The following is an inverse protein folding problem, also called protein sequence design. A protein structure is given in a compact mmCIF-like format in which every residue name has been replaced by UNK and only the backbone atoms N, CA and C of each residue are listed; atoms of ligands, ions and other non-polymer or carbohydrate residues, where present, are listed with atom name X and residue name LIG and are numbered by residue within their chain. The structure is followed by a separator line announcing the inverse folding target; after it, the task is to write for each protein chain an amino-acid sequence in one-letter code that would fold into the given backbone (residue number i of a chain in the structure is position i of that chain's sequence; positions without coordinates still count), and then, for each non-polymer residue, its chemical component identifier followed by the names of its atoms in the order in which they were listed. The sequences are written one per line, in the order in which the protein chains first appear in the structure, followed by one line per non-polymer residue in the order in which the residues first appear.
data_IF_364846490959
#
_entry.id   IF_364846490959
#
_cell.length_a   1.000
_cell.length_b   1.000
_cell.length_c   1.000
_cell.angle_alpha   90.00
_cell.angle_beta   90.00
_cell.angle_gamma   90.00
#
_symmetry.space_group_name_H-M   'P 1'
#
loop_
_entity.id
_entity.type
_entity.pdbx_description
1 polymer ?
#
# COMPACT_ATOMS: atom_id res chain seq x y z
N UNK A 1 7.88 -16.36 0.04
CA UNK A 1 7.17 -15.41 1.02
C UNK A 1 6.39 -14.38 0.10
N UNK A 2 5.00 -14.63 0.50
CA UNK A 2 3.91 -14.08 0.13
C UNK A 2 4.15 -12.69 1.05
N UNK A 3 3.51 -11.71 0.33
CA UNK A 3 3.04 -9.87 0.47
C UNK A 3 1.86 -10.33 0.52
N UNK A 4 1.01 -9.45 1.53
CA UNK A 4 -0.56 -9.21 1.33
C UNK A 4 -0.72 -7.79 1.09
N UNK A 5 -1.20 -7.15 -0.29
CA UNK A 5 -1.79 -5.85 -0.29
C UNK A 5 -2.91 -5.44 -0.60
N UNK A 6 -3.11 -4.77 0.61
CA UNK A 6 -5.12 -4.35 0.24
C UNK A 6 -5.39 -3.50 -0.75
N UNK A 7 -6.26 -3.86 -1.73
CA UNK A 7 -6.49 -3.03 -2.60
C UNK A 7 -7.16 -1.88 -2.32
N UNK A 8 -6.71 -0.78 -1.60
CA UNK A 8 -8.28 0.22 -1.22
C UNK A 8 -7.09 1.56 -1.02
N UNK A 9 -7.37 2.82 -1.13
CA UNK A 9 -7.27 4.03 -1.08
C UNK A 9 -5.87 4.67 -1.81
N UNK A 10 -4.97 4.75 -1.41
CA UNK A 10 -3.58 4.99 -2.27
C UNK A 10 -3.71 3.76 -2.75
N UNK A 11 -3.36 2.65 -2.88
CA UNK A 11 -3.07 1.55 -3.64
C UNK A 11 -3.85 1.62 -4.82
N UNK A 12 -4.98 2.51 -4.99
CA UNK A 12 -5.22 2.34 -6.67
C UNK A 12 -4.12 3.75 -7.49
N UNK A 13 -3.64 4.29 -6.86
CA UNK A 13 -2.30 5.07 -7.39
C UNK A 13 -0.89 4.37 -7.78
N UNK A 14 -0.77 3.54 -6.72
CA UNK A 14 0.77 3.20 -6.37
C UNK A 14 0.54 1.32 -6.52
N UNK A 15 -0.47 0.79 -6.38
CA UNK A 15 -0.32 -0.94 -6.62
C UNK A 15 0.26 -1.19 -8.06
N UNK A 16 0.61 -0.68 -9.24
CA UNK A 16 1.58 -1.25 -10.30
C UNK A 16 3.09 -1.28 -9.94
N UNK A 17 3.09 0.17 -9.28
CA UNK A 17 4.73 0.24 -8.36
C UNK A 17 4.68 -1.49 -7.39
N UNK A 18 4.04 -1.50 -6.53
CA UNK A 18 4.20 -2.20 -5.21
C UNK A 18 4.19 -3.72 -6.27
N UNK A 19 3.26 -4.12 -6.80
CA UNK A 19 3.40 -5.41 -7.04
C UNK A 19 4.61 -6.10 -8.09
N UNK A 20 5.51 -4.69 -8.58
CA UNK A 20 6.95 -5.09 -9.90
C UNK A 20 7.88 -5.27 -8.65
N UNK A 21 7.80 -4.34 -7.90
CA UNK A 21 9.19 -3.58 -6.35
C UNK A 21 8.58 -5.26 -6.09
N UNK A 22 7.71 -5.80 -5.22
CA UNK A 22 7.85 -6.98 -4.67
C UNK A 22 7.69 -8.05 -5.40
N UNK A 23 7.75 -8.07 -6.61
CA UNK A 23 7.91 -9.66 -7.60
C UNK A 23 9.12 -9.29 -8.07
N UNK A 24 9.87 -8.50 -8.20
CA UNK A 24 11.51 -8.17 -8.45
C UNK A 24 12.58 -8.61 -7.35
N UNK A 25 12.32 -8.76 -6.38
CA UNK A 25 12.37 -9.37 -5.20
C UNK A 25 11.97 -10.71 -4.82
N UNK A 26 11.59 -11.08 -5.48
CA UNK A 26 11.39 -12.66 -5.51
C UNK A 26 10.29 -12.98 -4.40
N UNK A 27 9.07 -11.84 -4.32
CA UNK A 27 8.18 -11.83 -3.48
C UNK A 27 6.94 -12.82 -4.02
N UNK A 28 6.22 -13.37 -3.88
CA UNK A 28 4.59 -13.50 -4.51
C UNK A 28 4.21 -12.50 -3.86
N UNK A 29 3.25 -11.59 -4.56
CA UNK A 29 2.15 -10.43 -4.15
C UNK A 29 0.75 -11.12 -4.49
N UNK A 30 0.06 -10.94 -3.08
CA UNK A 30 -1.08 -11.49 -2.86
C UNK A 30 -1.73 -10.06 -2.74
N UNK A 31 -2.83 -9.73 -3.98
CA UNK A 31 -3.63 -8.36 -3.45
C UNK A 31 -4.83 -9.19 -3.46
N UNK A 32 -5.53 -8.05 -2.34
CA UNK A 32 -7.13 -8.53 -2.05
C UNK A 32 -7.97 -8.59 -2.91
N UNK A 33 -8.92 -9.18 -2.55
CA UNK A 33 -10.26 -9.73 -3.97
C UNK A 33 -10.83 -8.08 -4.23
N UNK A 34 -11.46 -7.58 -4.94
CA UNK A 34 -12.03 -6.74 -5.19
C UNK A 34 -13.24 -6.61 -4.17
N UNK A 35 -13.43 -4.92 -3.93
CA UNK A 35 -14.40 -4.83 -2.96
C UNK A 35 -15.72 -5.01 -3.44
N UNK A 36 -16.50 -5.60 -2.07
CA UNK A 36 -17.73 -5.42 -2.40
C UNK A 36 -18.67 -5.52 -1.17
N UNK A 37 -20.05 -5.69 -1.33
CA UNK A 37 -20.70 -5.44 0.49
C UNK A 37 -20.52 -6.64 1.02
N UNK A 38 -20.20 -7.54 0.87
CA UNK A 38 -19.81 -8.76 1.46
C UNK A 38 -18.59 -8.90 2.15
N UNK A 39 -17.33 -7.94 1.74
CA UNK A 39 -16.43 -7.66 2.20
C UNK A 39 -16.33 -6.32 3.22
N UNK A 40 -17.12 -5.43 2.86
CA UNK A 40 -18.12 -4.40 3.90
C UNK A 40 -18.16 -5.01 5.25
N UNK A 41 -19.24 -6.16 5.16
CA UNK A 41 -19.89 -6.11 6.29
C UNK A 41 -18.76 -7.39 7.45
N UNK A 42 -18.55 -8.07 6.22
CA UNK A 42 -17.06 -8.68 7.14
C UNK A 42 -16.34 -7.61 8.22
N UNK A 43 -15.90 -6.83 7.25
CA UNK A 43 -14.58 -5.44 8.19
C UNK A 43 -16.01 -5.22 9.26
N UNK A 44 -16.78 -5.00 9.36
CA UNK A 44 -17.77 -3.94 9.88
C UNK A 44 -17.16 -4.02 11.49
N UNK A 45 -16.76 -5.31 11.76
CA UNK A 45 -16.92 -5.09 13.56
C UNK A 45 -15.69 -4.66 14.19
N UNK A 46 -14.52 -3.87 13.17
CA UNK A 46 -13.10 -3.53 13.54
C UNK A 46 -13.07 -1.86 13.04
N UNK A 47 -14.38 -1.53 12.80
CA UNK A 47 -14.70 0.26 11.68
C UNK A 47 -14.64 0.57 13.42
N UNK A 48 -13.71 1.42 13.70
CA UNK A 48 -13.80 2.27 15.26
C UNK A 48 -14.80 3.21 14.93
N UNK A 49 -15.24 3.75 13.94
CA UNK A 49 -15.68 5.28 13.76
C UNK A 49 -16.99 4.58 13.02
N UNK A 50 -18.31 5.32 13.12
CA UNK A 50 -19.35 5.35 12.15
C UNK A 50 -19.09 6.69 11.56
N UNK A 51 -18.56 7.85 11.60
CA UNK A 51 -18.28 9.08 10.74
C UNK A 51 -17.04 9.00 10.10
N UNK A 52 -16.20 7.97 9.74
CA UNK A 52 -15.05 7.99 8.82
C UNK A 52 -15.91 7.23 7.14
N UNK A 53 -15.40 7.85 6.59
CA UNK A 53 -15.83 7.50 5.04
C UNK A 53 -16.22 6.40 4.97
N UNK A 54 -16.76 5.79 3.63
CA UNK A 54 -16.57 4.43 3.64
C UNK A 54 -16.04 3.78 2.61
N UNK A 55 -14.93 4.89 2.18
CA UNK A 55 -13.60 4.10 1.50
C UNK A 55 -12.74 3.37 2.34
N UNK A 56 -12.97 4.00 3.89
CA UNK A 56 -11.62 3.59 4.90
C UNK A 56 -12.72 2.48 5.69
N UNK A 57 -13.89 2.33 5.79
CA UNK A 57 -14.66 1.43 6.52
C UNK A 57 -14.20 0.17 5.31
N UNK A 58 -14.03 0.06 4.14
CA UNK A 58 -13.79 -1.24 3.49
C UNK A 58 -12.73 -1.79 3.30
N UNK A 59 -10.92 -0.48 4.25
CA UNK A 59 -10.12 -1.52 4.52
C UNK A 59 -9.98 -2.70 5.32
N UNK A 60 -10.75 -2.91 6.74
CA UNK A 60 -11.12 -3.80 7.37
C UNK A 60 -11.11 -4.95 6.75
N UNK A 61 -12.14 -5.07 5.74
CA UNK A 61 -12.70 -6.29 5.04
C UNK A 61 -11.64 -6.40 3.83
N UNK A 62 -10.59 -5.95 3.38
CA UNK A 62 -9.62 -6.21 2.63
C UNK A 62 -8.63 -6.33 3.68
N UNK A 63 -7.87 -6.12 4.89
CA UNK A 63 -7.12 -6.73 5.61
C UNK A 63 -7.53 -8.21 5.88
N UNK A 64 -8.36 -8.13 6.50
CA UNK A 64 -9.08 -9.43 6.97
C UNK A 64 -9.45 -10.68 5.60
N UNK A 65 -9.19 -10.34 4.18
CA UNK A 65 -9.14 -11.21 3.46
C UNK A 65 -7.82 -11.61 2.99
N UNK A 66 -7.00 -10.94 3.44
CA UNK A 66 -5.54 -11.26 3.26
C UNK A 66 -5.07 -12.04 4.30
N UNK A 67 -6.26 -12.22 5.75
CA UNK A 67 -5.37 -12.76 7.05
C UNK A 67 -6.12 -13.94 6.53
N UNK A 68 -6.93 -14.11 5.96
CA UNK A 68 -7.85 -15.53 5.15
C UNK A 68 -6.86 -16.54 4.76
N UNK A 69 -6.09 -15.42 3.79
CA UNK A 69 -4.96 -15.55 2.64
C UNK A 69 -3.85 -16.83 3.35
N UNK A 70 -3.75 -16.70 4.35
CA UNK A 70 -2.46 -16.46 5.15
C UNK A 70 -1.46 -16.17 4.82
N UNK A 71 -1.39 -14.92 4.36
CA UNK A 71 -0.12 -14.21 4.02
C UNK A 71 0.90 -14.42 4.89
N UNK A 72 1.93 -14.09 4.65
CA UNK A 72 3.46 -14.18 5.28
C UNK A 72 3.49 -12.73 5.95
N UNK A 73 2.84 -11.65 5.11
CA UNK A 73 2.94 -10.15 5.53
C UNK A 73 2.08 -9.35 4.90
N UNK A 74 1.71 -8.20 5.77
CA UNK A 74 0.73 -7.64 4.69
C UNK A 74 1.70 -6.07 4.96
N UNK A 75 1.37 -5.59 3.74
CA UNK A 75 2.23 -4.39 3.48
C UNK A 75 1.57 -3.54 3.41
N UNK A 76 1.37 -1.90 4.22
CA UNK A 76 0.07 -1.33 4.08
C UNK A 76 0.56 -0.21 4.28
N UNK A 77 1.69 0.79 3.20
CA UNK A 77 2.35 2.14 3.75
C UNK A 77 1.18 3.01 4.37
N UNK A 78 1.57 3.99 5.16
CA UNK A 78 1.53 6.15 5.65
C UNK A 78 1.48 6.39 4.50
N UNK A 79 0.76 6.82 3.67
CA UNK A 79 1.29 7.92 2.15
C UNK A 79 0.77 8.87 3.02
N UNK A 80 1.74 10.13 2.67
CA UNK A 80 1.25 11.41 3.65
C UNK A 80 1.48 12.38 2.08
N UNK A 81 2.02 12.05 1.10
CA UNK A 81 2.12 12.78 -0.03
C UNK A 81 2.54 11.62 -1.51
N UNK A 82 2.05 12.09 -2.30
CA UNK A 82 2.07 11.26 -3.65
C UNK A 82 2.37 12.70 -5.14
N UNK A 83 3.32 12.09 -6.06
CA UNK A 83 3.66 13.20 -7.04
C UNK A 83 2.40 13.14 -7.72
N UNK A 84 2.53 14.81 -8.28
CA UNK A 84 1.48 15.40 -9.09
C UNK A 84 1.89 15.61 -10.19
N UNK A 85 1.22 15.22 -11.36
CA UNK A 85 1.66 15.65 -12.83
C UNK A 85 1.54 16.71 -13.08
N UNK A 86 1.10 17.91 -12.26
CA UNK A 86 0.85 19.36 -12.45
C UNK A 86 2.14 19.75 -11.61
N UNK A 87 3.08 20.31 -12.86
CA UNK A 87 4.13 21.17 -11.81
C UNK A 87 3.87 22.22 -11.13
N UNK A 88 3.01 22.94 -11.50
CA UNK A 88 2.28 24.35 -10.46
C UNK A 88 2.42 23.87 -8.95
N UNK A 89 1.89 22.46 -8.51
CA UNK A 89 1.22 21.95 -7.38
C UNK A 89 2.94 21.16 -6.58
N UNK A 90 2.72 22.21 -5.42
CA UNK A 90 4.12 21.90 -4.42
C UNK A 90 4.03 21.24 -3.52
N UNK A 91 2.91 21.03 -3.25
CA UNK A 91 2.45 19.99 -1.97
C UNK A 91 0.74 19.22 -2.11
N UNK A 92 1.29 18.35 -2.80
CA UNK A 92 0.11 17.46 -2.78
C UNK A 92 -0.29 15.99 -1.78
N UNK A 93 -0.03 16.48 -0.86
CA UNK A 93 -0.86 15.40 0.03
C UNK A 93 -2.23 14.98 0.19
N UNK A 94 -2.00 13.58 0.35
CA UNK A 94 -3.34 12.77 0.15
C UNK A 94 -3.74 12.89 1.50
N UNK A 95 -5.54 12.47 1.36
CA UNK A 95 -6.56 12.45 2.24
C UNK A 95 -5.81 12.42 4.19
N UNK A 96 -6.37 13.24 4.81
CA UNK A 96 -5.79 12.80 6.26
C UNK A 96 -6.07 11.30 6.35
N UNK A 97 -7.15 10.66 6.33
CA UNK A 97 -8.19 9.58 6.75
C UNK A 97 -7.00 8.67 6.10
N UNK A 98 -6.66 8.87 4.59
CA UNK A 98 -5.65 7.59 3.59
C UNK A 98 -4.07 7.68 4.33
N UNK A 99 -3.69 9.03 4.87
CA UNK A 99 -2.43 9.18 5.53
C UNK A 99 -2.31 8.00 6.97
N UNK A 100 -3.64 8.12 7.88
CA UNK A 100 -3.57 7.68 9.02
C UNK A 100 -3.88 6.52 9.24
N UNK A 101 -5.04 5.43 7.99
CA UNK A 101 -5.72 4.64 8.19
C UNK A 101 -4.82 3.29 8.48
N UNK A 102 -3.77 3.21 7.45
CA UNK A 102 -3.05 2.02 7.94
C UNK A 102 -2.73 1.96 9.28
N UNK A 103 -2.21 2.43 10.61
CA UNK A 103 -2.30 2.60 11.70
C UNK A 103 -3.69 2.45 12.46
N UNK A 104 -5.11 2.76 11.89
CA UNK A 104 -5.73 2.35 12.38
C UNK A 104 -6.01 0.97 12.28
N UNK A 105 -6.27 0.28 11.46
CA UNK A 105 -6.42 -1.22 10.82
C UNK A 105 -5.52 -1.57 11.83
N UNK A 106 -4.01 -1.43 11.76
CA UNK A 106 -3.11 -2.51 12.47
C UNK A 106 -3.41 -2.50 14.10
N UNK A 107 -4.17 -1.25 14.63
CA UNK A 107 -4.69 -1.11 15.85
C UNK A 107 -5.58 -2.04 16.50
N UNK A 108 -6.82 -1.47 15.63
CA UNK A 108 -8.25 -2.55 15.45
C UNK A 108 -8.29 -3.71 15.06
N UNK A 109 -7.32 -4.48 13.77
CA UNK A 109 -7.38 -5.43 13.14
C UNK A 109 -6.40 -6.25 13.83
N UNK A 110 -5.89 -5.94 14.32
CA UNK A 110 -4.28 -6.60 15.37
C UNK A 110 -3.67 -7.70 14.43
N UNK A 111 -3.27 -7.57 13.27
CA UNK A 111 -3.31 -8.78 12.44
C UNK A 111 -2.26 -9.33 12.78
N UNK A 112 -0.92 -9.08 13.61
CA UNK A 112 -0.26 -9.49 14.03
C UNK A 112 -0.37 -10.40 15.47
N UNK A 113 -1.02 -9.46 16.28
CA UNK A 113 -1.22 -9.96 17.44
C UNK A 113 -2.60 -10.95 17.80
N UNK A 114 -3.18 -11.11 16.71
CA UNK A 114 -3.95 -11.85 16.78
C UNK A 114 -3.74 -13.50 15.81
N UNK A 115 -3.40 -13.40 14.90
CA UNK A 115 -3.05 -13.94 13.33
C UNK A 115 -1.50 -14.32 13.30
N UNK A 116 -0.73 -13.23 14.12
CA UNK A 116 1.09 -13.71 13.78
C UNK A 116 1.56 -13.24 12.31
N UNK A 117 0.27 -12.46 11.76
CA UNK A 117 0.97 -11.82 10.72
C UNK A 117 1.25 -10.29 10.75
N UNK A 118 2.98 -10.26 10.27
CA UNK A 118 3.56 -8.45 10.93
C UNK A 118 2.64 -7.52 9.50
N UNK A 119 2.45 -6.50 9.86
CA UNK A 119 2.28 -5.60 9.57
C UNK A 119 2.63 -4.39 8.88
N UNK A 120 3.56 -4.28 8.18
CA UNK A 120 4.65 -3.15 7.98
C UNK A 120 3.79 -1.90 7.43
N UNK A 121 3.92 -0.57 8.07
CA UNK A 121 3.34 0.69 7.71
C UNK A 121 4.19 1.63 7.88
N UNK A 122 5.37 1.88 6.65
CA UNK A 122 6.17 2.76 6.21
C UNK A 122 5.87 4.32 6.36
N UNK A 123 5.93 5.25 6.96
CA UNK A 123 5.48 6.47 6.47
C UNK A 123 6.56 7.29 5.21
N UNK A 124 5.43 7.69 3.96
CA UNK A 124 6.27 7.76 2.83
C UNK A 124 5.99 9.74 2.55
N UNK A 125 6.84 9.90 2.13
CA UNK A 125 6.20 11.76 1.98
C UNK A 125 6.71 11.75 0.18
N UNK A 126 6.06 11.00 -0.59
CA UNK A 126 6.76 11.14 -2.05
C UNK A 126 6.26 11.59 -2.76
N UNK A 127 6.33 13.28 -2.95
CA UNK A 127 6.11 14.44 -3.22
C UNK A 127 7.60 14.41 -4.62
N UNK A 128 8.15 13.37 -4.95
CA UNK A 128 8.97 13.58 -6.38
C UNK A 128 9.62 12.27 -6.45
N UNK A 129 9.82 11.16 -7.59
CA UNK A 129 10.68 10.28 -7.97
C UNK A 129 11.39 10.24 -7.13
N UNK A 130 12.33 11.19 -6.92
CA UNK A 130 14.00 11.35 -6.00
C UNK A 130 13.68 10.91 -4.75
N UNK A 131 12.59 11.38 -4.08
CA UNK A 131 11.92 11.11 -2.69
C UNK A 131 11.57 9.68 -2.34
N UNK A 132 11.00 9.67 -3.34
CA UNK A 132 9.93 7.81 -3.92
C UNK A 132 11.21 6.73 -3.69
N UNK A 133 11.99 7.24 -4.39
CA UNK A 133 13.14 6.17 -4.48
C UNK A 133 14.18 6.10 -3.10
N UNK A 134 14.65 7.27 -3.10
CA UNK A 134 15.50 7.37 -1.39
C UNK A 134 14.63 6.55 -0.63
N UNK A 135 13.40 7.20 -0.31
CA UNK A 135 12.76 6.56 1.29
C UNK A 135 12.60 5.21 0.57
N UNK A 136 12.10 4.57 0.19
CA UNK A 136 11.58 3.02 -0.31
C UNK A 136 13.16 2.19 -0.50
N UNK A 137 13.92 2.97 -0.06
CA UNK A 137 15.79 1.60 -0.33
C UNK A 137 15.82 1.75 0.68
N UNK A 138 16.07 3.48 1.70
CA UNK A 138 16.49 2.76 2.79
C UNK A 138 15.59 2.96 4.00
N UNK A 139 14.14 2.83 3.84
CA UNK A 139 13.26 1.94 4.43
C UNK A 139 13.67 0.52 4.43
N UNK A 140 13.75 -0.34 3.57
CA UNK A 140 13.75 -1.27 3.27
C UNK A 140 15.18 -1.97 3.54
N UNK A 141 15.98 -1.48 3.50
CA UNK A 141 17.43 -1.73 4.03
C UNK A 141 17.33 -2.01 5.35
N UNK A 142 16.92 -1.15 5.93
CA UNK A 142 16.84 -0.71 7.26
C UNK A 142 16.27 -2.08 8.09
N UNK A 143 15.04 -2.02 8.00
CA UNK A 143 13.67 -2.98 8.67
C UNK A 143 13.73 -4.34 7.71
N UNK A 144 13.94 -4.74 6.51
CA UNK A 144 14.09 -5.61 5.94
C UNK A 144 15.61 -6.13 5.45
N UNK A 145 16.51 -5.25 5.66
CA UNK A 145 18.26 -5.84 5.46
C UNK A 145 18.11 -6.32 4.36
N UNK A 146 17.62 -5.85 3.58
CA UNK A 146 17.92 -6.26 1.55
C UNK A 146 19.10 -5.18 1.52
N UNK A 147 19.70 -5.90 0.76
CA UNK A 147 20.94 -5.54 -0.50
C UNK A 147 20.55 -3.64 -0.87
N UNK A 148 20.98 -2.70 -0.76
CA UNK A 148 20.67 -1.42 -1.40
C UNK A 148 20.76 -1.42 -3.35
N UNK A 149 21.49 -2.50 -3.34
CA UNK A 149 21.48 -2.47 -5.15
C UNK A 149 20.07 -3.34 -5.56
N UNK A 150 20.20 -4.06 -5.02
CA UNK A 150 18.71 -5.07 -4.83
C UNK A 150 17.29 -4.12 -5.12
N UNK A 151 17.65 -3.42 -3.97
CA UNK A 151 16.45 -2.54 -3.95
C UNK A 151 16.19 -1.21 -5.05
N UNK A 152 17.29 -0.77 -5.50
CA UNK A 152 17.36 0.40 -6.24
C UNK A 152 16.73 -0.24 -7.45
N UNK A 153 17.22 -1.52 -7.80
CA UNK A 153 16.62 -2.21 -9.28
C UNK A 153 15.65 -2.41 -9.06
N UNK A 154 14.73 -2.71 -8.01
CA UNK A 154 13.42 -3.33 -7.69
C UNK A 154 12.41 -1.74 -7.60
N UNK A 155 13.19 -0.91 -7.17
CA UNK A 155 12.29 0.15 -7.33
C UNK A 155 12.55 0.70 -8.74
N UNK A 156 13.11 0.17 -9.43
CA UNK A 156 12.83 0.76 -11.31
C UNK A 156 12.12 0.12 -11.99
N UNK A 157 11.90 -1.18 -11.58
CA UNK A 157 10.91 -2.12 -12.21
C UNK A 157 9.74 -1.67 -11.64
N UNK A 158 9.44 -1.14 -10.20
CA UNK A 158 8.30 -0.53 -9.89
C UNK A 158 7.81 0.71 -10.97
N UNK A 159 8.72 1.91 -11.06
CA UNK A 159 8.70 3.12 -11.72
C UNK A 159 8.10 2.44 -13.10
N UNK A 160 8.76 1.58 -13.67
CA UNK A 160 8.52 1.42 -14.90
C UNK A 160 6.73 0.55 -15.03
N UNK A 161 6.71 -0.18 -13.94
CA UNK A 161 5.01 -0.36 -13.80
C UNK A 161 4.16 0.52 -14.15
N UNK A 162 4.10 1.75 -12.99
CA UNK A 162 3.88 2.72 -12.78
C UNK A 162 3.58 3.78 -14.07
N UNK A 163 4.39 3.92 -14.62
CA UNK A 163 4.24 4.63 -15.74
C UNK A 163 4.28 3.98 -16.98
N UNK A 164 3.85 2.59 -17.39
CA UNK A 164 3.05 1.86 -18.22
C UNK A 164 1.74 2.05 -17.70
N UNK A 165 1.14 1.56 -17.02
CA UNK A 165 -0.05 1.66 -16.06
C UNK A 165 -0.52 3.37 -16.36
N UNK A 166 0.12 4.55 -15.90
CA UNK A 166 -0.60 5.81 -15.91
C UNK A 166 -0.57 6.24 -17.91
N UNK A 167 0.39 5.27 -18.44
CA UNK A 167 0.30 5.79 -20.05
C UNK A 167 -0.88 5.30 -20.34
N UNK A 168 -1.11 3.94 -20.40
CA UNK A 168 -2.45 2.99 -20.53
C UNK A 168 -4.02 3.49 -20.17
N UNK A 169 -3.95 4.59 -19.18
CA UNK A 169 -5.16 5.44 -18.14
C UNK A 169 -5.30 6.78 -18.94
N UNK A 170 -4.29 7.30 -19.61
CA UNK A 170 -4.51 8.24 -20.62
C UNK A 170 -4.23 7.94 -22.06
N UNK A 171 -4.43 6.77 -22.27
CA UNK A 171 -4.78 6.35 -23.61
C UNK A 171 -6.47 5.78 -23.75
N UNK A 172 -7.02 5.38 -22.96
CA UNK A 172 -8.67 4.13 -22.91
C UNK A 172 -9.26 5.12 -22.47
N UNK A 173 -8.78 6.85 -21.79
CA UNK A 173 -9.82 7.73 -20.93
C UNK A 173 -9.82 9.17 -22.25
#
# INVERSE_FOLDING_TARGET
KTIGIPRVLEFWASLPFWKAFFTSLGYTVVVSRQSDYKMFEAGLHSVPSDTVCFPAKLVHGHVLSLIEKKVDRIFFPMMVAIPSDHTKFTATSVCPVVQAYPNVCKNTDQPEKNYGIPMDQPIFHWFNTKLRRSQTVDWFHEHWKLDKKLLDKAVTEGEKALNSYRTTLLEEG
#
